data_IF_534436379988
#
_entry.id   IF_534436379988
#
_cell.length_a   1.000
_cell.length_b   1.000
_cell.length_c   1.000
_cell.angle_alpha   90.00
_cell.angle_beta   90.00
_cell.angle_gamma   90.00
#
_symmetry.space_group_name_H-M   'P 1'
#
loop_
_entity.id
_entity.type
_entity.pdbx_description
1 polymer ?
#
# COMPACT_ATOMS: atom_id res chain seq x y z
N UNK A 1 -7.77 10.47 7.55
CA UNK A 1 -7.61 11.85 7.62
C UNK A 1 -8.27 12.92 8.84
N UNK A 2 -9.71 13.35 7.94
CA UNK A 2 -10.50 13.53 8.84
C UNK A 2 -10.96 13.41 10.16
N UNK A 3 -10.87 12.40 10.82
CA UNK A 3 -11.11 11.73 12.09
C UNK A 3 -9.76 12.27 12.74
N UNK A 4 -9.10 12.08 12.25
CA UNK A 4 -7.41 12.14 13.00
C UNK A 4 -7.51 14.00 12.91
N UNK A 5 -7.83 15.01 12.48
CA UNK A 5 -8.05 16.26 12.40
C UNK A 5 -8.87 16.67 13.38
N UNK A 6 -10.44 15.48 13.46
CA UNK A 6 -11.27 15.82 14.30
C UNK A 6 -11.25 15.16 15.49
N UNK A 7 -9.84 15.13 15.92
CA UNK A 7 -9.56 14.19 17.83
C UNK A 7 -10.33 13.03 17.66
N UNK A 8 -11.23 12.79 16.78
CA UNK A 8 -12.14 11.44 17.19
C UNK A 8 -10.94 10.22 16.98
N UNK A 9 -10.08 10.16 16.55
CA UNK A 9 -8.93 9.20 16.80
C UNK A 9 -7.28 9.85 17.29
N UNK A 10 -6.76 9.17 17.46
CA UNK A 10 -5.19 9.74 18.19
C UNK A 10 -4.13 9.90 17.33
N UNK A 11 -4.00 8.63 16.32
CA UNK A 11 -3.32 8.32 15.56
C UNK A 11 -3.63 7.49 14.21
N UNK A 12 -3.22 7.96 13.15
CA UNK A 12 -3.64 7.13 12.10
C UNK A 12 -2.09 6.65 10.80
N UNK A 13 -2.55 5.66 10.39
CA UNK A 13 -1.61 5.06 9.79
C UNK A 13 -2.43 5.44 8.20
N UNK A 14 -1.16 6.11 7.39
CA UNK A 14 -1.62 6.25 5.83
C UNK A 14 -0.61 6.14 4.82
N UNK A 15 -1.52 5.31 3.18
CA UNK A 15 -0.29 5.68 2.36
C UNK A 15 -0.32 6.73 1.77
N UNK A 16 1.18 6.77 0.96
CA UNK A 16 1.20 8.42 0.54
C UNK A 16 0.83 7.63 -0.56
N UNK A 17 0.55 9.09 -1.71
CA UNK A 17 0.88 10.39 -1.19
C UNK A 17 -1.22 11.04 -0.07
N UNK A 18 -0.46 11.92 0.76
CA UNK A 18 -1.37 11.70 1.97
C UNK A 18 -1.24 13.57 2.39
N UNK A 19 -2.72 14.24 2.94
CA UNK A 19 -2.01 15.80 3.42
C UNK A 19 -1.68 15.54 4.55
N UNK A 20 -0.65 15.78 4.71
CA UNK A 20 0.08 15.90 6.58
C UNK A 20 -0.15 17.17 6.91
N UNK A 21 -0.74 18.14 6.36
CA UNK A 21 -1.00 20.01 7.22
C UNK A 21 -1.33 19.48 8.50
N UNK A 22 -0.94 20.25 9.09
CA UNK A 22 -1.24 20.01 10.83
C UNK A 22 -0.95 18.99 11.58
N UNK A 23 -0.23 18.13 10.76
CA UNK A 23 -0.07 16.75 11.62
C UNK A 23 1.81 16.88 11.78
N UNK A 24 2.05 16.12 12.22
CA UNK A 24 3.35 15.20 12.84
C UNK A 24 3.22 14.01 12.70
N UNK A 25 4.15 14.00 11.64
CA UNK A 25 4.29 12.34 11.30
C UNK A 25 5.57 11.43 11.23
N UNK A 26 5.92 10.13 11.51
CA UNK A 26 7.45 9.18 10.58
C UNK A 26 6.49 9.08 9.80
N UNK A 27 7.21 9.09 8.67
CA UNK A 27 7.37 7.75 7.77
C UNK A 27 8.42 6.51 7.90
N UNK A 28 7.62 5.78 7.48
CA UNK A 28 8.22 4.03 7.94
C UNK A 28 9.17 3.87 6.67
N UNK A 29 10.04 3.94 7.31
CA UNK A 29 11.78 3.52 6.11
C UNK A 29 10.94 2.75 4.91
N UNK A 30 10.51 1.71 5.04
CA UNK A 30 9.90 0.14 4.37
C UNK A 30 9.04 1.08 3.48
N UNK A 31 9.47 1.04 1.70
CA UNK A 31 8.17 0.80 0.84
C UNK A 31 7.87 -0.38 0.43
N UNK A 32 6.22 -0.09 0.06
CA UNK A 32 5.38 -1.26 -0.27
C UNK A 32 5.21 -1.22 -1.83
N UNK A 33 5.96 -2.02 -2.20
CA UNK A 33 5.80 -2.78 -4.05
C UNK A 33 3.85 -2.46 -4.01
N UNK A 34 3.31 -2.28 -5.35
CA UNK A 34 2.44 -2.13 -5.74
C UNK A 34 2.18 -3.39 -6.66
N UNK A 35 1.23 -4.41 -6.10
CA UNK A 35 1.04 -5.48 -6.71
C UNK A 35 -0.59 -5.60 -7.59
N UNK A 36 -0.73 -7.11 -7.94
CA UNK A 36 -1.57 -7.17 -8.71
C UNK A 36 -2.39 -8.52 -7.53
N UNK A 37 -3.21 -9.04 -7.46
CA UNK A 37 -3.94 -10.14 -6.22
C UNK A 37 -4.59 -11.06 -8.18
N UNK A 38 -4.60 -12.38 -7.69
CA UNK A 38 -5.25 -13.27 -7.95
C UNK A 38 -5.30 -14.66 -8.00
N UNK A 39 -5.79 -15.43 -8.43
CA UNK A 39 -6.06 -17.08 -8.02
C UNK A 39 -4.95 -17.71 -8.57
N UNK A 40 -4.36 -18.65 -8.15
CA UNK A 40 -3.38 -19.38 -8.42
C UNK A 40 -2.90 -20.24 -9.79
N UNK A 41 -4.61 -20.21 -10.33
CA UNK A 41 -4.73 -20.94 -11.38
C UNK A 41 -4.96 -19.74 -12.60
N UNK A 42 -4.43 -18.53 -12.51
CA UNK A 42 -5.01 -17.63 -13.01
C UNK A 42 -3.75 -17.50 -14.03
N UNK A 43 -3.69 -17.46 -15.39
CA UNK A 43 -2.85 -17.75 -16.46
C UNK A 43 -1.73 -16.40 -16.25
N UNK A 44 -1.81 -15.29 -15.55
CA UNK A 44 -0.93 -14.18 -14.90
C UNK A 44 -0.13 -14.90 -13.71
N UNK A 45 -0.52 -15.67 -13.37
CA UNK A 45 -0.13 -16.32 -11.68
C UNK A 45 1.23 -16.81 -12.12
N UNK A 46 1.63 -16.98 -12.96
CA UNK A 46 3.04 -18.04 -14.07
C UNK A 46 3.70 -16.59 -13.90
N UNK A 47 3.72 -14.93 -13.80
CA UNK A 47 4.33 -14.06 -14.19
C UNK A 47 5.43 -14.23 -13.39
N UNK A 48 6.53 -13.59 -13.73
CA UNK A 48 7.55 -12.46 -12.19
C UNK A 48 6.84 -11.38 -11.66
N UNK A 49 5.84 -10.60 -13.35
CA UNK A 49 5.90 -9.37 -13.31
C UNK A 49 4.44 -9.15 -14.15
N UNK A 50 3.51 -8.05 -12.97
CA UNK A 50 2.66 -8.04 -14.27
C UNK A 50 2.75 -6.57 -15.02
N UNK A 51 2.72 -6.39 -16.32
CA UNK A 51 2.34 -5.17 -16.80
C UNK A 51 1.46 -4.21 -17.72
N UNK A 52 1.68 -3.37 -17.58
CA UNK A 52 0.17 -2.45 -18.10
C UNK A 52 -0.64 -3.52 -19.23
N UNK A 53 0.08 -4.01 -20.22
CA UNK A 53 -0.92 -4.60 -21.15
C UNK A 53 -1.63 -6.23 -21.06
N UNK A 54 -1.18 -6.64 -19.52
CA UNK A 54 -1.85 -7.56 -19.08
C UNK A 54 -3.20 -7.21 -18.12
N UNK A 55 -3.34 -6.01 -18.45
CA UNK A 55 -4.18 -6.02 -17.59
C UNK A 55 -5.35 -4.99 -18.13
N UNK A 56 -5.05 -4.48 -19.27
CA UNK A 56 -5.95 -3.86 -20.25
C UNK A 56 -6.87 -4.88 -20.46
N UNK A 57 -8.37 -4.37 -20.47
CA UNK A 57 -9.53 -5.49 -20.57
C UNK A 57 -9.80 -6.71 -19.74
N UNK A 58 -8.94 -6.27 -18.71
CA UNK A 58 -9.25 -7.32 -17.75
C UNK A 58 -9.91 -6.51 -15.86
N UNK A 59 -11.09 -7.42 -15.74
CA UNK A 59 -11.76 -6.48 -14.52
C UNK A 59 -11.38 -6.33 -13.39
N UNK A 60 -10.66 -5.26 -13.23
CA UNK A 60 -9.78 -4.64 -11.97
C UNK A 60 -10.61 -4.13 -10.98
N UNK A 61 -9.91 -4.50 -9.99
CA UNK A 61 -10.76 -3.88 -8.19
C UNK A 61 -9.73 -2.60 -7.29
N UNK A 62 -9.87 -1.41 -7.86
CA UNK A 62 -9.07 -0.63 -7.56
C UNK A 62 -9.38 -0.23 -6.20
N UNK A 63 -8.60 0.51 -5.47
CA UNK A 63 -8.80 1.60 -4.28
C UNK A 63 -9.57 2.42 -4.33
N UNK A 64 -10.44 2.69 -3.37
CA UNK A 64 -11.44 3.86 -3.27
C UNK A 64 -10.97 4.95 -3.16
N UNK A 65 -9.74 5.39 -2.07
CA UNK A 65 -9.18 6.23 -1.88
C UNK A 65 -8.41 7.17 -3.28
N UNK A 66 -8.93 8.78 -3.44
CA UNK A 66 -8.56 9.13 -4.51
C UNK A 66 -7.79 9.49 -4.70
N UNK A 67 -6.56 9.68 -3.86
CA UNK A 67 -5.20 9.84 -4.00
C UNK A 67 -4.35 8.57 -3.92
N UNK A 68 -4.37 7.65 -3.69
CA UNK A 68 -3.91 6.03 -4.03
C UNK A 68 -4.53 5.83 -5.75
N UNK A 69 -5.32 5.93 -5.61
CA UNK A 69 -6.06 5.92 -7.50
C UNK A 69 -5.28 6.55 -7.92
N UNK A 70 -4.88 7.89 -7.83
CA UNK A 70 -4.06 8.66 -8.70
C UNK A 70 -2.80 8.44 -8.71
N UNK A 71 -1.84 7.33 -8.23
CA UNK A 71 -0.80 6.60 -8.43
C UNK A 71 -0.74 5.45 -9.19
N UNK A 72 -2.00 4.84 -9.31
CA UNK A 72 -2.50 3.67 -10.41
C UNK A 72 -2.74 4.52 -11.77
N UNK A 73 -3.33 5.85 -11.98
CA UNK A 73 -3.87 6.37 -13.03
C UNK A 73 -2.76 6.97 -13.96
N UNK A 74 -1.52 7.42 -12.85
CA UNK A 74 -0.07 8.19 -13.34
C UNK A 74 0.97 6.77 -13.63
N UNK A 75 0.69 5.88 -13.14
CA UNK A 75 1.64 4.31 -13.93
C UNK A 75 1.01 3.91 -15.26
N UNK A 76 -0.59 3.91 -15.15
CA UNK A 76 -1.44 3.42 -16.57
C UNK A 76 -0.78 4.57 -17.92
N UNK A 77 -1.24 6.21 -16.77
CA UNK A 77 -0.99 7.05 -17.98
C UNK A 77 -2.47 7.69 -19.02
N UNK A 78 -1.77 7.47 -20.24
CA UNK A 78 -3.07 7.26 -21.50
C UNK A 78 -3.96 6.31 -21.11
N UNK A 79 -3.27 5.14 -20.97
CA UNK A 79 -4.33 3.96 -20.60
C UNK A 79 -5.27 3.68 -19.51
N UNK A 80 -4.97 4.73 -18.77
CA UNK A 80 -6.25 4.45 -17.40
C UNK A 80 -7.44 4.76 -18.00
N UNK A 81 -7.87 5.41 -18.76
CA UNK A 81 -9.37 5.59 -19.15
C UNK A 81 -10.02 4.42 -20.14
N UNK A 82 -8.99 2.86 -20.74
CA UNK A 82 -9.37 2.38 -21.24
C UNK A 82 -9.85 0.96 -20.23
N UNK A 83 -9.28 1.38 -19.04
CA UNK A 83 -9.47 -0.13 -17.84
C UNK A 83 -11.00 -0.24 -17.31
N UNK A 84 -11.29 -1.71 -17.53
CA UNK A 84 -12.23 -1.90 -17.03
C UNK A 84 -12.47 -2.17 -15.30
N UNK A 85 -12.60 -1.02 -14.62
CA UNK A 85 -12.72 -1.37 -12.94
C UNK A 85 -14.23 -1.48 -13.27
N UNK A 86 -14.02 -2.59 -12.70
CA UNK A 86 -15.21 -3.58 -12.19
C UNK A 86 -15.85 -3.31 -10.23
N UNK A 87 -14.63 -2.72 -10.00
CA UNK A 87 -15.16 -2.14 -8.51
C UNK A 87 -14.01 -1.42 -7.99
N UNK A 88 -14.45 -0.62 -6.80
CA UNK A 88 -13.51 -0.01 -6.02
C UNK A 88 -14.09 -0.83 -4.51
N UNK A 89 -12.59 -0.74 -3.77
CA UNK A 89 -12.82 -0.96 -2.32
C UNK A 89 -11.64 -0.57 -1.51
N UNK A 90 -12.41 -0.29 -0.29
CA UNK A 90 -11.47 0.57 0.85
C UNK A 90 -10.70 -0.57 2.17
N UNK A 91 -10.90 -1.59 1.23
CA UNK A 91 -10.47 -2.99 2.12
C UNK A 91 -8.96 -3.67 1.17
N UNK A 92 -8.01 -4.21 1.44
CA UNK A 92 -7.59 -5.19 0.63
C UNK A 92 -8.31 -6.40 0.76
N UNK A 93 -8.29 -6.81 2.33
CA UNK A 93 -9.16 -8.51 2.66
C UNK A 93 -9.91 -8.50 1.45
N UNK A 94 -11.44 -7.16 1.51
CA UNK A 94 -12.48 -7.67 0.71
C UNK A 94 -12.08 -7.63 -0.70
N UNK A 95 -11.45 -6.77 -1.46
CA UNK A 95 -10.67 -6.90 -2.80
C UNK A 95 -10.06 -8.46 -2.70
N UNK A 96 -9.49 -8.88 -1.84
CA UNK A 96 -8.66 -10.57 -2.13
C UNK A 96 -9.89 -11.29 -2.04
N UNK A 97 -10.70 -11.24 -0.91
CA UNK A 97 -11.97 -12.02 -1.39
C UNK A 97 -13.01 -12.17 -2.69
N UNK A 98 -12.78 -10.74 -3.25
CA UNK A 98 -13.22 -11.02 -5.02
C UNK A 98 -12.65 -11.67 -5.48
N UNK A 99 -11.14 -11.01 -5.64
CA UNK A 99 -9.92 -12.17 -6.48
C UNK A 99 -10.93 -13.86 -6.12
N UNK A 100 -10.45 -14.17 -5.12
CA UNK A 100 -10.32 -15.66 -4.78
C UNK A 100 -11.96 -15.86 -5.91
N UNK A 101 -13.04 -15.74 -5.36
CA UNK A 101 -14.05 -15.64 -6.11
C UNK A 101 -14.35 -15.64 -7.72
N UNK A 102 -12.83 -14.59 -8.39
CA UNK A 102 -13.15 -14.63 -9.74
C UNK A 102 -13.66 -13.61 -10.44
N UNK A 103 -13.66 -12.41 -9.58
CA UNK A 103 -14.78 -11.51 -9.85
C UNK A 103 -13.55 -9.85 -10.28
N UNK A 104 -12.65 -10.14 -10.12
CA UNK A 104 -11.58 -9.42 -10.85
C UNK A 104 -9.71 -9.30 -10.08
N UNK A 105 -9.15 -8.44 -10.69
CA UNK A 105 -7.94 -8.42 -10.35
C UNK A 105 -7.86 -7.13 -9.11
N UNK A 106 -7.35 -7.65 -7.99
CA UNK A 106 -7.33 -6.07 -7.04
C UNK A 106 -5.63 -6.04 -7.11
N UNK A 107 -5.59 -4.13 -7.21
CA UNK A 107 -4.91 -3.65 -7.76
C UNK A 107 -4.25 -2.75 -6.38
N UNK A 108 -3.09 -3.67 -5.51
CA UNK A 108 -3.25 -2.95 -3.98
C UNK A 108 -1.67 -2.87 -3.63
N UNK A 109 -1.20 -2.82 -2.24
CA UNK A 109 0.04 -2.89 -2.10
C UNK A 109 0.26 -4.18 -1.55
N UNK A 110 1.77 -4.77 -1.94
CA UNK A 110 1.92 -5.85 -0.82
C UNK A 110 1.55 -6.33 0.18
N UNK A 111 1.51 -5.75 1.41
CA UNK A 111 1.07 -5.40 2.70
C UNK A 111 -0.41 -5.51 3.26
N UNK A 112 -1.05 -5.04 1.89
CA UNK A 112 -2.36 -5.24 2.00
C UNK A 112 -3.35 -6.65 2.10
N UNK A 113 -2.42 -7.46 1.48
CA UNK A 113 -2.62 -8.91 1.22
C UNK A 113 -1.62 -9.90 2.11
N UNK A 114 -1.00 -9.88 2.72
CA UNK A 114 0.22 -10.61 3.68
C UNK A 114 -0.35 -12.07 3.95
N UNK A 115 -1.49 -11.50 4.64
CA UNK A 115 -2.15 -12.39 5.33
C UNK A 115 -3.05 -13.56 4.25
N UNK A 116 -2.92 -13.42 3.03
CA UNK A 116 -3.71 -14.59 2.15
C UNK A 116 -2.83 -15.99 2.31
N UNK A 117 -3.01 -17.14 2.19
CA UNK A 117 -2.56 -18.39 1.94
C UNK A 117 -2.48 -18.06 0.38
N UNK A 118 -0.91 -18.45 -0.23
CA UNK A 118 -0.50 -18.76 -1.59
C UNK A 118 -1.06 -19.73 -2.05
N UNK A 119 -1.93 -20.94 -1.65
CA UNK A 119 -2.81 -21.88 -2.40
C UNK A 119 -4.10 -20.83 -2.08
N UNK A 120 -4.10 -19.86 -2.25
CA UNK A 120 -5.79 -19.29 -2.04
C UNK A 120 -5.70 -18.04 -3.16
N UNK A 121 -4.36 -17.03 -2.92
CA UNK A 121 -4.50 -16.07 -4.00
C UNK A 121 -3.14 -15.46 -3.49
N UNK A 122 -2.36 -15.46 -4.99
CA UNK A 122 -0.49 -14.79 -5.30
C UNK A 122 -0.95 -13.50 -5.66
N UNK A 123 0.02 -12.62 -5.48
CA UNK A 123 0.67 -11.70 -5.89
C UNK A 123 1.63 -11.69 -6.75
N UNK A 124 1.33 -10.66 -8.19
CA UNK A 124 2.41 -9.75 -8.66
C UNK A 124 2.87 -8.88 -8.56
N UNK A 125 4.29 -8.30 -8.47
CA UNK A 125 4.36 -7.04 -9.04
C UNK A 125 4.27 -6.11 -10.14
N UNK A 126 3.72 -4.98 -10.22
CA UNK A 126 3.93 -4.19 -11.03
C UNK A 126 5.24 -4.03 -12.07
N UNK A 127 5.15 -4.07 -13.14
CA UNK A 127 6.69 -3.94 -14.34
C UNK A 127 5.90 -2.54 -15.22
N UNK A 128 6.98 -1.26 -15.22
CA UNK A 128 7.61 -0.82 -14.51
C UNK A 128 7.13 -0.64 -12.83
N UNK A 129 8.54 -1.10 -11.96
CA UNK A 129 7.56 -1.18 -10.48
C UNK A 129 7.55 0.35 -9.80
N UNK A 130 6.35 0.01 -9.38
CA UNK A 130 6.12 1.38 -8.67
C UNK A 130 5.80 1.16 -6.50
N UNK A 131 5.89 2.22 -6.15
CA UNK A 131 5.84 1.71 -4.89
C UNK A 131 5.24 3.33 -3.94
N UNK A 132 5.18 2.89 -2.87
CA UNK A 132 4.41 4.10 -1.83
C UNK A 132 4.86 3.71 -0.70
N UNK A 133 5.19 4.62 0.14
CA UNK A 133 5.10 5.01 1.43
C UNK A 133 4.16 4.93 2.64
N UNK A 134 4.52 4.56 4.02
CA UNK A 134 3.11 4.71 4.80
C UNK A 134 3.80 5.51 5.79
N UNK A 135 3.32 6.48 5.91
CA UNK A 135 3.41 7.47 7.31
C UNK A 135 2.18 7.17 8.62
N UNK A 136 3.15 7.17 10.01
CA UNK A 136 1.94 7.09 11.11
C UNK A 136 1.76 9.18 11.38
N UNK A 137 1.29 9.30 11.12
CA UNK A 137 0.98 10.88 11.81
C UNK A 137 -0.40 10.60 12.98
N UNK A 138 -0.26 12.10 13.54
CA UNK A 138 -1.10 12.48 14.68
C UNK A 138 -0.78 14.01 14.75
N UNK A 139 -1.96 14.64 15.27
CA UNK A 139 -2.32 15.92 15.45
C UNK A 139 -0.93 16.69 15.84
N UNK A 140 -0.38 17.68 15.67
CA UNK A 140 1.04 18.77 15.96
C UNK A 140 0.69 19.69 17.28
N UNK A 141 -0.52 20.01 17.67
CA UNK A 141 -1.16 21.09 18.42
C UNK A 141 -1.93 20.50 19.54
N UNK A 142 -1.90 19.01 19.76
CA UNK A 142 -2.96 18.67 20.63
C UNK A 142 -1.61 18.13 21.74
N UNK A 143 -2.04 17.89 23.15
CA UNK A 143 -1.29 17.18 24.15
C UNK A 143 -2.01 15.52 23.95
N UNK A 144 -0.72 14.60 23.24
CA UNK A 144 -0.76 13.65 23.37
C UNK A 144 -1.07 12.62 24.67
N UNK A 145 -2.00 11.39 24.85
CA UNK A 145 -1.80 10.94 25.93
C UNK A 145 -0.77 9.99 26.16
N UNK A 146 -0.42 9.75 27.38
CA UNK A 146 0.63 8.61 27.90
C UNK A 146 0.65 7.28 27.12
N UNK A 147 -0.08 7.04 26.44
CA UNK A 147 -0.15 5.76 25.47
C UNK A 147 0.52 6.25 24.01
N UNK A 148 -0.05 7.30 23.52
CA UNK A 148 0.23 7.94 22.22
C UNK A 148 1.69 8.20 22.33
N UNK A 149 2.12 9.05 23.44
CA UNK A 149 3.38 9.11 23.46
C UNK A 149 3.98 7.97 23.39
N UNK A 150 4.02 7.12 24.63
CA UNK A 150 5.05 5.53 24.38
C UNK A 150 4.70 5.17 23.21
N UNK A 151 3.90 5.26 22.07
CA UNK A 151 3.73 4.68 20.86
C UNK A 151 4.30 5.24 19.82
N UNK A 152 4.64 6.38 19.99
CA UNK A 152 5.60 7.37 19.07
C UNK A 152 6.53 7.00 19.68
N UNK A 153 7.28 6.79 20.73
CA UNK A 153 8.32 6.30 21.05
C UNK A 153 9.24 5.26 20.63
N UNK A 154 7.78 4.22 20.74
CA UNK A 154 8.45 3.02 20.04
C UNK A 154 8.55 3.27 18.64
N UNK A 155 7.51 3.46 17.71
CA UNK A 155 7.82 3.78 16.65
C UNK A 155 8.92 4.63 15.94
N UNK A 156 9.24 5.67 16.79
CA UNK A 156 10.36 6.33 16.27
C UNK A 156 12.01 5.28 16.63
N UNK A 157 11.80 4.21 17.38
CA UNK A 157 12.78 3.52 17.80
C UNK A 157 12.95 2.47 16.80
N UNK A 158 12.02 1.96 16.12
CA UNK A 158 11.89 1.08 15.30
C UNK A 158 12.33 1.10 14.18
N UNK A 159 11.58 2.76 13.67
CA UNK A 159 12.41 3.09 12.26
C UNK A 159 13.63 3.44 12.21
N UNK A 160 14.09 3.80 13.54
CA UNK A 160 15.73 4.44 13.24
C UNK A 160 16.53 3.20 13.18
N UNK A 161 16.03 2.13 14.17
CA UNK A 161 16.54 0.40 13.67
C UNK A 161 16.70 -0.31 12.72
N UNK A 162 15.65 0.01 11.97
CA UNK A 162 15.76 -0.34 10.90
C UNK A 162 16.41 0.13 9.12
N UNK A 163 16.46 1.86 9.77
CA UNK A 163 17.28 2.41 8.56
C UNK A 163 19.02 2.34 9.09
N UNK A 164 19.49 1.82 10.35
CA UNK A 164 20.53 1.38 10.54
C UNK A 164 21.18 0.29 10.13
N UNK A 165 20.11 -0.70 9.88
CA UNK A 165 20.42 -1.66 9.33
C UNK A 165 20.66 -1.83 7.76
N UNK A 166 19.69 -1.29 7.31
CA UNK A 166 19.64 -0.56 5.72
C UNK A 166 21.24 -0.82 5.26
N UNK A 167 21.81 0.42 5.99
CA UNK A 167 23.00 1.17 6.31
C UNK A 167 24.45 -0.19 6.43
N UNK A 168 24.07 -1.01 7.08
CA UNK A 168 25.35 -1.65 7.53
C UNK A 168 25.24 -2.83 6.22
N UNK A 169 23.87 -2.98 5.55
CA UNK A 169 23.97 -4.47 4.60
C UNK A 169 24.41 -3.58 3.33
N UNK A 170 23.77 -1.87 3.12
CA UNK A 170 25.18 -1.78 1.72
C UNK A 170 26.67 -1.84 2.37
N UNK A 171 27.43 -1.21 3.37
CA UNK A 171 28.72 -1.85 3.30
C UNK A 171 29.33 -2.90 3.64
N UNK A 172 28.47 -3.68 3.72
CA UNK A 172 28.80 -5.44 3.52
C UNK A 172 29.12 -5.92 2.12
N UNK A 173 28.38 -4.79 1.15
CA UNK A 173 28.71 -5.43 -0.05
C UNK A 173 29.77 -4.73 -0.84
N UNK A 174 30.45 -4.34 -0.36
CA UNK A 174 32.01 -3.22 -0.60
C UNK A 174 33.15 -3.84 0.05
N UNK A 175 33.40 -4.79 0.47
CA UNK A 175 34.53 -5.20 0.90
C UNK A 175 34.85 -6.85 0.28
#
# INVERSE_FOLDING_TARGET
IEDLKKGLVDIGMFLEPVDTEGLDYIRIPESDHWVVGMRPDDPLAGKDFITKQDLLGKPLILPERTGVQSEIANWFGKDFDKLQIAFTSNLGTNAGVMAFYGLGYPVSVAGAARYWRPDLLVQRKLFPEITSNTVIAWQRNLPNSHAVNKFIEIINSVAAHDAGTSLISLNACKA
#
